data_IF_970814698083
#
_entry.id   IF_970814698083
#
_cell.length_a   1.000
_cell.length_b   1.000
_cell.length_c   1.000
_cell.angle_alpha   90.00
_cell.angle_beta   90.00
_cell.angle_gamma   90.00
#
_symmetry.space_group_name_H-M   'P 1'
#
loop_
_entity.id
_entity.type
_entity.pdbx_description
1 polymer ?
#
# COMPACT_ATOMS: atom_id res chain seq x y z
N UNK A 1 -20.84 -53.62 -4.15
CA UNK A 1 -19.09 -53.51 -4.06
C UNK A 1 -19.26 -52.42 -2.65
N UNK A 2 -19.81 -52.99 -1.12
CA UNK A 2 -19.35 -51.77 -0.39
C UNK A 2 -18.23 -50.92 -0.17
N UNK A 3 -18.16 -49.64 -0.19
CA UNK A 3 -16.61 -48.74 -0.25
C UNK A 3 -17.16 -48.16 0.94
N UNK A 4 -16.33 -48.22 2.02
CA UNK A 4 -16.36 -47.47 3.21
C UNK A 4 -15.41 -45.94 3.00
N UNK A 5 -15.56 -44.98 3.31
CA UNK A 5 -15.21 -43.67 3.73
C UNK A 5 -14.31 -43.75 5.56
N UNK A 6 -13.02 -43.61 5.32
CA UNK A 6 -12.39 -43.89 6.46
C UNK A 6 -11.33 -42.79 6.71
N UNK A 7 -11.54 -41.97 7.78
CA UNK A 7 -10.56 -40.75 8.02
C UNK A 7 -9.30 -41.65 8.76
N UNK A 8 -8.38 -41.24 8.01
CA UNK A 8 -6.89 -41.43 8.17
C UNK A 8 -6.15 -40.31 9.05
N UNK A 9 -5.09 -40.63 9.74
CA UNK A 9 -4.04 -39.36 10.20
C UNK A 9 -2.74 -40.57 9.75
N UNK A 10 -1.91 -40.12 8.34
CA UNK A 10 -0.98 -40.22 7.99
C UNK A 10 -0.26 -39.38 8.73
N UNK A 11 1.20 -39.42 8.44
CA UNK A 11 2.89 -38.31 9.08
C UNK A 11 2.05 -36.93 8.46
N UNK A 12 2.09 -36.99 7.00
CA UNK A 12 2.04 -35.72 6.05
C UNK A 12 0.38 -35.01 6.74
N UNK A 13 -0.78 -36.10 7.19
CA UNK A 13 -1.54 -35.16 8.03
C UNK A 13 -1.50 -34.38 9.34
N UNK A 14 -0.84 -35.12 10.22
CA UNK A 14 -0.60 -34.52 11.21
C UNK A 14 0.43 -33.54 11.40
N UNK A 15 1.67 -32.99 10.27
CA UNK A 15 1.81 -31.64 9.97
C UNK A 15 1.21 -30.86 9.54
N UNK A 16 -0.07 -31.07 8.65
CA UNK A 16 -1.17 -30.11 7.95
C UNK A 16 -2.14 -30.08 9.41
N UNK A 17 -2.36 -31.08 10.42
CA UNK A 17 -3.14 -30.70 11.32
C UNK A 17 -4.83 -30.93 10.87
N UNK A 18 -5.01 -31.39 9.91
CA UNK A 18 -6.27 -31.21 9.58
C UNK A 18 -6.67 -32.65 8.77
N UNK A 19 -7.53 -33.61 9.32
CA UNK A 19 -7.60 -35.33 8.94
C UNK A 19 -8.09 -34.99 7.41
N UNK A 20 -7.76 -35.70 6.26
CA UNK A 20 -8.73 -36.06 4.72
C UNK A 20 -9.30 -37.54 4.95
N UNK A 21 -10.33 -36.80 4.24
CA UNK A 21 -11.18 -37.96 3.67
C UNK A 21 -10.62 -39.12 2.87
N UNK A 22 -10.75 -40.37 3.37
CA UNK A 22 -9.66 -41.64 2.81
C UNK A 22 -10.59 -42.53 2.12
N UNK A 23 -11.07 -42.75 1.04
CA UNK A 23 -11.61 -44.01 0.85
C UNK A 23 -11.33 -44.72 -0.05
N UNK A 24 -11.56 -46.27 0.37
CA UNK A 24 -10.94 -47.99 -0.24
C UNK A 24 -11.43 -48.07 -1.30
N UNK A 25 -10.69 -47.65 -2.59
CA UNK A 25 -11.51 -48.30 -3.75
C UNK A 25 -10.22 -49.50 -4.05
N UNK A 26 -9.38 -50.31 -3.02
CA UNK A 26 -8.95 -51.21 -3.43
C UNK A 26 -9.18 -52.50 -4.08
N UNK A 27 -10.76 -52.42 -3.90
CA UNK A 27 -11.43 -53.61 -3.87
C UNK A 27 -12.34 -53.08 -5.84
N UNK A 28 -12.44 -51.92 -5.90
CA UNK A 28 -13.04 -51.31 -7.24
C UNK A 28 -11.87 -51.52 -7.91
N UNK A 29 -10.97 -50.91 -7.54
CA UNK A 29 -9.94 -51.16 -8.54
C UNK A 29 -9.25 -52.37 -8.95
N UNK A 30 -9.97 -53.61 -8.59
CA UNK A 30 -9.76 -54.73 -8.89
C UNK A 30 -10.41 -55.29 -10.18
N UNK A 31 -11.81 -54.37 -10.35
CA UNK A 31 -12.48 -55.18 -11.31
C UNK A 31 -12.54 -53.62 -12.31
N UNK A 32 -11.96 -52.37 -12.38
CA UNK A 32 -11.83 -51.45 -13.45
C UNK A 32 -10.88 -51.73 -14.41
N UNK A 33 -11.46 -51.97 -15.70
CA UNK A 33 -10.22 -52.19 -16.88
C UNK A 33 -9.50 -50.98 -16.88
N UNK A 34 -8.59 -51.24 -16.98
CA UNK A 34 -7.42 -50.95 -17.06
C UNK A 34 -7.08 -49.55 -18.09
N UNK A 35 -7.10 -48.19 -17.81
CA UNK A 35 -6.30 -47.49 -19.13
C UNK A 35 -5.16 -47.11 -18.73
N UNK A 36 -4.72 -47.48 -19.70
CA UNK A 36 -3.07 -47.12 -20.61
C UNK A 36 -2.37 -45.90 -20.86
N UNK A 37 -2.45 -44.99 -20.45
CA UNK A 37 -1.83 -43.74 -20.72
C UNK A 37 -0.48 -43.65 -20.73
N UNK A 38 0.26 -43.17 -21.52
CA UNK A 38 1.84 -43.56 -21.67
C UNK A 38 2.16 -42.35 -20.92
N UNK A 39 2.68 -42.20 -19.38
CA UNK A 39 3.13 -41.24 -18.63
C UNK A 39 5.02 -41.12 -19.56
N UNK A 40 5.30 -40.44 -19.59
CA UNK A 40 6.53 -39.83 -19.40
C UNK A 40 7.96 -40.77 -18.69
N UNK A 41 8.66 -41.42 -19.11
CA UNK A 41 9.64 -42.04 -18.25
C UNK A 41 10.94 -40.64 -17.70
N UNK A 42 11.39 -40.90 -16.54
CA UNK A 42 12.02 -40.32 -15.59
C UNK A 42 13.06 -39.61 -16.30
N UNK A 43 13.85 -40.60 -17.17
CA UNK A 43 14.87 -40.52 -18.14
C UNK A 43 15.21 -39.80 -19.28
N UNK A 44 13.47 -39.96 -19.86
CA UNK A 44 13.40 -39.02 -21.12
C UNK A 44 12.88 -37.45 -20.42
N UNK A 45 12.28 -37.18 -19.64
CA UNK A 45 12.11 -35.83 -18.62
C UNK A 45 13.49 -35.25 -18.28
N UNK A 46 14.68 -35.78 -17.77
CA UNK A 46 15.34 -34.97 -17.28
C UNK A 46 16.46 -35.09 -18.31
N UNK A 47 16.43 -35.88 -19.61
CA UNK A 47 16.96 -35.52 -21.01
C UNK A 47 16.71 -34.03 -21.30
N UNK A 48 15.11 -33.82 -21.00
CA UNK A 48 14.49 -32.35 -22.03
C UNK A 48 15.05 -31.38 -20.84
N UNK A 49 15.30 -31.50 -19.61
CA UNK A 49 15.74 -30.47 -18.34
C UNK A 49 17.12 -30.28 -18.90
N UNK A 50 18.41 -30.88 -18.86
CA UNK A 50 19.17 -30.44 -19.48
C UNK A 50 20.02 -28.75 -20.47
N UNK A 51 18.58 -28.78 -21.24
CA UNK A 51 18.99 -27.53 -22.16
C UNK A 51 18.41 -26.54 -21.43
N UNK A 52 17.57 -26.30 -20.13
CA UNK A 52 16.96 -25.15 -20.03
C UNK A 52 17.85 -24.36 -18.90
N UNK A 53 17.81 -23.07 -18.62
CA UNK A 53 18.56 -22.31 -17.71
C UNK A 53 17.83 -22.17 -16.66
N UNK A 54 16.44 -21.68 -16.80
CA UNK A 54 15.15 -21.15 -15.78
C UNK A 54 14.10 -22.11 -15.83
N UNK A 55 13.52 -22.48 -14.24
CA UNK A 55 12.67 -23.39 -14.48
C UNK A 55 11.27 -22.59 -13.48
N UNK A 56 10.38 -22.71 -13.83
CA UNK A 56 8.86 -22.47 -13.37
C UNK A 56 8.15 -23.72 -13.07
N UNK A 57 7.93 -23.24 -11.81
CA UNK A 57 7.24 -25.50 -11.60
C UNK A 57 6.13 -24.37 -10.90
N UNK A 58 5.01 -25.30 -11.83
CA UNK A 58 3.51 -24.93 -11.40
C UNK A 58 3.07 -26.35 -10.84
N UNK A 59 2.52 -26.17 -9.42
CA UNK A 59 1.26 -27.58 -9.02
C UNK A 59 -0.05 -27.20 -9.37
N UNK A 60 -0.76 -28.10 -9.43
CA UNK A 60 -1.79 -27.92 -9.96
C UNK A 60 -2.78 -28.20 -8.45
N UNK A 61 -3.07 -27.37 -8.31
CA UNK A 61 -4.33 -27.57 -6.84
C UNK A 61 -5.47 -28.38 -6.74
N UNK A 62 -5.56 -29.19 -6.12
CA UNK A 62 -6.62 -30.42 -6.32
C UNK A 62 -6.98 -31.04 -7.45
N UNK A 63 -5.96 -30.99 -9.06
CA UNK A 63 -6.09 -31.16 -9.62
C UNK A 63 -7.34 -32.13 -10.37
N UNK A 64 -7.37 -33.41 -9.33
CA UNK A 64 -8.23 -34.38 -9.84
C UNK A 64 -9.71 -34.26 -9.39
N UNK A 65 -9.93 -33.27 -8.81
CA UNK A 65 -11.07 -32.84 -8.36
C UNK A 65 -11.81 -32.21 -9.32
N UNK A 66 -11.13 -31.27 -10.83
CA UNK A 66 -11.37 -30.79 -11.46
C UNK A 66 -11.83 -31.56 -12.67
N UNK A 67 -11.15 -32.58 -12.76
CA UNK A 67 -12.15 -33.49 -13.58
C UNK A 67 -13.58 -34.13 -13.10
N UNK A 68 -14.40 -33.80 -14.37
CA UNK A 68 -15.87 -34.30 -13.91
C UNK A 68 -15.83 -35.99 -14.10
N UNK A 69 -16.61 -36.72 -13.79
CA UNK A 69 -16.90 -38.12 -14.07
C UNK A 69 -18.45 -37.85 -14.93
N UNK A 70 -18.48 -38.92 -15.60
CA UNK A 70 -19.65 -38.88 -16.52
C UNK A 70 -20.44 -38.96 -15.96
N UNK A 71 -21.78 -38.35 -15.97
CA UNK A 71 -22.41 -39.13 -15.44
C UNK A 71 -23.28 -40.47 -14.98
N UNK A 72 -23.15 -41.19 -16.22
CA UNK A 72 -23.42 -42.48 -16.31
C UNK A 72 -22.66 -43.29 -15.38
N UNK A 73 -21.40 -42.97 -15.00
CA UNK A 73 -20.21 -43.52 -14.53
C UNK A 73 -20.07 -43.14 -12.65
N UNK A 74 -21.21 -42.27 -12.31
CA UNK A 74 -20.51 -41.65 -10.70
C UNK A 74 -21.52 -43.00 -9.85
N UNK A 75 -22.40 -43.35 -10.12
CA UNK A 75 -22.59 -44.25 -9.04
C UNK A 75 -21.49 -45.78 -9.07
N UNK A 76 -20.65 -45.64 -9.31
CA UNK A 76 -19.48 -46.69 -9.57
C UNK A 76 -18.44 -46.21 -8.25
N UNK A 77 -18.35 -44.59 -8.21
CA UNK A 77 -17.47 -44.18 -6.89
C UNK A 77 -18.29 -44.21 -5.81
N UNK A 78 -19.41 -45.01 -5.63
CA UNK A 78 -20.45 -44.19 -4.36
C UNK A 78 -19.64 -45.12 -3.06
N UNK A 79 -19.58 -44.60 -1.96
CA UNK A 79 -19.22 -44.48 -0.98
C UNK A 79 -20.06 -44.19 0.49
N UNK A 80 -19.84 -44.96 1.65
CA UNK A 80 -21.18 -45.04 3.08
C UNK A 80 -19.97 -43.94 3.81
N UNK A 81 -20.88 -43.58 4.48
CA UNK A 81 -20.47 -43.06 5.69
C UNK A 81 -21.48 -43.30 6.79
N UNK A 82 -21.69 -43.00 8.48
CA UNK A 82 -22.44 -43.55 9.48
C UNK A 82 -23.49 -42.81 9.14
N UNK A 83 -24.09 -42.09 8.44
CA UNK A 83 -25.01 -41.04 8.19
C UNK A 83 -25.26 -40.96 6.74
N UNK A 84 -24.84 -41.71 5.81
CA UNK A 84 -25.51 -41.82 4.17
C UNK A 84 -24.77 -42.42 3.51
N UNK A 85 -25.12 -42.41 1.77
CA UNK A 85 -24.01 -43.59 0.72
C UNK A 85 -24.07 -42.33 -0.16
N UNK A 86 -23.13 -41.71 -0.33
CA UNK A 86 -22.61 -40.77 -1.37
C UNK A 86 -22.25 -41.44 -2.27
N UNK A 87 -21.69 -40.21 -3.67
CA UNK A 87 -20.88 -40.31 -4.99
C UNK A 87 -20.51 -39.42 -5.30
N UNK A 88 -18.91 -39.64 -6.05
CA UNK A 88 -18.45 -38.16 -6.55
C UNK A 88 -19.31 -38.37 -7.91
N UNK A 89 -19.05 -36.69 -7.93
CA UNK A 89 -19.59 -36.17 -9.40
C UNK A 89 -17.82 -35.94 -10.01
N UNK A 90 -16.89 -35.65 -9.12
CA UNK A 90 -15.48 -35.08 -9.88
C UNK A 90 -14.61 -36.59 -9.82
N UNK A 91 -13.34 -36.57 -10.46
CA UNK A 91 -12.50 -37.56 -10.10
C UNK A 91 -11.96 -37.79 -8.90
N UNK A 92 -12.42 -39.39 -7.79
CA UNK A 92 -11.42 -39.04 -6.25
C UNK A 92 -10.53 -39.64 -6.56
N UNK A 93 -9.76 -39.38 -5.53
CA UNK A 93 -8.68 -39.76 -5.23
C UNK A 93 -8.58 -41.49 -4.79
N UNK A 94 -7.72 -41.94 -5.61
CA UNK A 94 -7.24 -43.33 -5.32
C UNK A 94 -8.00 -44.16 -6.40
N UNK A 95 -8.30 -43.88 -7.33
CA UNK A 95 -8.65 -44.54 -8.59
C UNK A 95 -7.51 -44.99 -9.47
N UNK A 96 -7.45 -46.17 -9.76
CA UNK A 96 -6.13 -46.82 -10.74
C UNK A 96 -6.20 -45.93 -11.78
N UNK A 97 -7.41 -45.48 -12.70
CA UNK A 97 -7.16 -44.56 -13.68
C UNK A 97 -6.77 -43.46 -13.83
N UNK A 98 -6.99 -43.04 -12.58
CA UNK A 98 -6.92 -41.54 -12.30
C UNK A 98 -5.56 -40.79 -13.05
N UNK A 99 -4.70 -41.39 -12.40
CA UNK A 99 -3.25 -40.42 -12.65
C UNK A 99 -2.66 -40.92 -14.41
N UNK A 100 -3.18 -41.63 -15.14
CA UNK A 100 -3.54 -41.95 -16.69
C UNK A 100 -4.35 -40.57 -17.48
N UNK A 101 -5.43 -41.27 -16.82
CA UNK A 101 -6.93 -40.02 -17.57
C UNK A 101 -5.94 -38.38 -17.32
N UNK A 102 -5.57 -38.22 -16.02
CA UNK A 102 -5.24 -36.80 -15.78
C UNK A 102 -4.07 -36.47 -16.43
N UNK A 103 -3.00 -37.76 -16.82
CA UNK A 103 -1.69 -37.07 -17.64
C UNK A 103 -1.97 -37.08 -19.18
N UNK A 104 -3.43 -37.66 -19.84
CA UNK A 104 -3.87 -37.40 -21.16
C UNK A 104 -4.68 -36.03 -21.38
N UNK A 105 -5.45 -35.54 -20.48
CA UNK A 105 -5.98 -34.54 -20.52
C UNK A 105 -5.38 -32.93 -20.48
N UNK A 106 -3.69 -33.12 -19.45
CA UNK A 106 -2.78 -32.39 -18.88
C UNK A 106 -2.18 -32.44 -20.64
N UNK A 107 -1.45 -33.46 -21.04
CA UNK A 107 -1.03 -33.33 -22.36
C UNK A 107 -1.34 -33.03 -23.71
N UNK A 108 -3.10 -32.97 -23.54
CA UNK A 108 -3.86 -32.35 -24.49
C UNK A 108 -4.34 -31.07 -24.38
N UNK A 109 -3.67 -30.72 -23.27
CA UNK A 109 -4.37 -29.22 -22.98
C UNK A 109 -2.68 -28.29 -23.15
N UNK A 110 -1.59 -29.18 -22.67
CA UNK A 110 -0.20 -28.06 -22.97
C UNK A 110 0.60 -29.05 -24.54
N UNK A 111 -0.50 -29.38 -25.18
CA UNK A 111 0.11 -30.30 -26.36
C UNK A 111 0.59 -28.69 -27.32
N UNK A 112 0.56 -27.71 -27.61
CA UNK A 112 0.89 -27.08 -28.19
C UNK A 112 2.12 -26.13 -27.66
N UNK A 113 2.25 -26.45 -26.19
CA UNK A 113 3.41 -25.98 -25.66
C UNK A 113 4.53 -26.82 -25.29
N UNK A 114 4.62 -28.00 -25.90
CA UNK A 114 5.48 -29.56 -25.35
C UNK A 114 7.10 -28.93 -25.52
N UNK A 115 7.04 -27.71 -26.36
CA UNK A 115 8.70 -27.21 -26.45
C UNK A 115 9.19 -26.75 -25.25
N UNK A 116 8.36 -26.23 -24.91
CA UNK A 116 9.23 -25.37 -23.44
C UNK A 116 8.12 -25.86 -22.30
N UNK A 117 7.62 -26.84 -22.11
CA UNK A 117 6.89 -27.66 -21.02
C UNK A 117 6.75 -28.64 -20.94
N UNK A 118 7.30 -29.57 -19.41
CA UNK A 118 6.78 -30.90 -19.17
C UNK A 118 5.76 -31.26 -17.87
N UNK A 119 4.35 -31.80 -18.33
CA UNK A 119 3.60 -32.61 -18.32
C UNK A 119 4.16 -33.73 -17.25
N UNK A 120 3.74 -34.03 -15.73
CA UNK A 120 3.80 -34.83 -15.07
C UNK A 120 2.90 -35.06 -13.82
N UNK A 121 1.82 -35.98 -14.26
CA UNK A 121 0.53 -35.24 -13.50
C UNK A 121 0.25 -34.91 -12.63
N UNK A 122 0.38 -34.21 -11.90
CA UNK A 122 -0.19 -32.36 -11.43
C UNK A 122 0.70 -31.54 -11.18
N UNK A 123 2.20 -32.01 -11.89
CA UNK A 123 3.08 -30.91 -11.67
C UNK A 123 3.39 -30.52 -13.21
N UNK A 124 3.44 -29.59 -13.15
CA UNK A 124 3.82 -28.85 -14.81
C UNK A 124 5.20 -28.15 -14.53
N UNK A 125 6.45 -28.17 -15.26
CA UNK A 125 7.34 -27.76 -15.43
C UNK A 125 7.68 -26.88 -16.44
N UNK A 126 7.82 -25.43 -16.51
CA UNK A 126 7.86 -24.45 -17.67
C UNK A 126 9.48 -24.08 -17.23
N UNK A 127 10.34 -24.87 -18.72
CA UNK A 127 11.30 -24.65 -18.94
C UNK A 127 11.99 -23.64 -19.87
N UNK A 128 12.99 -22.42 -19.34
CA UNK A 128 13.34 -21.79 -20.43
C UNK A 128 14.86 -21.94 -21.36
N UNK A 129 14.67 -21.87 -21.82
CA UNK A 129 16.37 -22.27 -23.05
C UNK A 129 16.48 -20.34 -22.55
N UNK A 130 17.87 -19.72 -22.64
CA UNK A 130 17.96 -18.22 -22.37
C UNK A 130 18.33 -18.01 -24.04
N UNK A 131 17.04 -17.51 -24.46
CA UNK A 131 17.06 -17.12 -25.53
C UNK A 131 17.42 -15.68 -25.78
N UNK A 132 18.34 -15.40 -26.60
CA UNK A 132 18.71 -13.88 -26.61
C UNK A 132 17.72 -12.99 -27.37
N UNK A 133 16.87 -12.16 -27.11
CA UNK A 133 15.83 -11.68 -27.43
C UNK A 133 16.24 -11.54 -28.80
N UNK A 134 15.02 -11.47 -30.15
CA UNK A 134 15.08 -11.63 -31.34
C UNK A 134 15.54 -10.03 -31.89
N UNK A 135 14.59 -9.32 -31.18
CA UNK A 135 14.41 -8.14 -31.09
C UNK A 135 14.85 -7.54 -30.01
N UNK A 136 15.49 -6.44 -29.90
CA UNK A 136 15.83 -5.76 -28.35
C UNK A 136 14.44 -4.94 -28.15
N UNK A 137 13.56 -5.56 -27.04
CA UNK A 137 12.50 -5.03 -26.00
C UNK A 137 12.85 -3.59 -25.70
N UNK A 138 12.41 -2.93 -26.43
CA UNK A 138 12.40 -1.55 -26.16
C UNK A 138 11.01 -0.93 -24.99
N UNK A 139 11.10 -1.74 -23.83
CA UNK A 139 10.14 -1.08 -23.07
C UNK A 139 9.07 -0.13 -23.14
N UNK A 140 7.69 0.10 -23.83
CA UNK A 140 7.00 1.22 -23.60
C UNK A 140 7.90 2.18 -22.42
N UNK A 141 8.39 3.24 -22.92
CA UNK A 141 8.69 3.85 -21.73
C UNK A 141 7.49 4.73 -21.55
N UNK A 142 7.18 4.65 -19.87
CA UNK A 142 5.73 5.08 -19.55
C UNK A 142 6.60 6.45 -18.88
N UNK A 143 6.39 7.46 -19.79
CA UNK A 143 6.47 9.17 -19.37
C UNK A 143 5.81 9.13 -17.78
N UNK A 144 5.79 10.52 -17.34
CA UNK A 144 5.08 11.48 -16.52
C UNK A 144 3.44 11.47 -17.01
N UNK A 145 3.24 11.67 -18.25
CA UNK A 145 2.09 12.08 -18.43
C UNK A 145 1.30 10.19 -18.58
N UNK A 146 1.57 9.28 -18.83
CA UNK A 146 1.21 7.89 -18.76
C UNK A 146 0.93 7.51 -17.73
N UNK A 147 1.77 7.84 -16.01
CA UNK A 147 1.42 7.55 -14.84
C UNK A 147 0.64 8.64 -14.62
N UNK A 148 0.06 10.09 -14.97
CA UNK A 148 -1.20 10.50 -14.64
C UNK A 148 -2.41 10.09 -15.06
N UNK A 149 -2.24 9.59 -16.16
CA UNK A 149 -3.30 9.14 -16.71
C UNK A 149 -3.82 7.63 -16.27
N UNK A 150 -3.05 6.68 -16.06
CA UNK A 150 -3.53 5.79 -14.97
C UNK A 150 -3.93 5.69 -13.71
N UNK A 151 -2.98 6.71 -13.10
CA UNK A 151 -3.97 7.06 -11.88
C UNK A 151 -5.45 7.88 -11.93
N UNK A 152 -5.68 8.57 -12.76
CA UNK A 152 -7.13 9.32 -13.42
C UNK A 152 -7.74 8.09 -13.56
N UNK A 153 -7.40 7.31 -13.82
CA UNK A 153 -8.26 5.97 -15.18
C UNK A 153 -9.02 5.06 -14.25
N UNK A 154 -7.14 4.98 -12.83
CA UNK A 154 -7.78 3.79 -11.60
C UNK A 154 -8.60 4.37 -10.75
N UNK A 155 -8.71 5.73 -10.54
CA UNK A 155 -9.17 6.78 -9.06
C UNK A 155 -10.23 7.03 -9.71
N UNK A 156 -10.49 7.84 -10.74
CA UNK A 156 -11.77 8.78 -11.14
C UNK A 156 -12.56 8.30 -11.66
N UNK A 157 -12.52 6.93 -12.93
CA UNK A 157 -13.19 6.48 -14.25
C UNK A 157 -14.06 4.85 -13.74
N UNK A 158 -12.54 4.14 -12.75
CA UNK A 158 -13.14 2.49 -12.44
C UNK A 158 -14.13 3.07 -11.20
N UNK A 159 -14.57 3.39 -11.28
CA UNK A 159 -15.34 4.04 -9.37
C UNK A 159 -16.70 2.57 -9.38
N UNK A 160 -17.27 2.10 -10.24
CA UNK A 160 -18.46 1.11 -9.34
C UNK A 160 -17.84 0.32 -8.86
N UNK A 161 -18.78 0.44 -7.47
CA UNK A 161 -18.61 -0.53 -6.60
C UNK A 161 -17.06 -0.84 -5.71
N UNK A 162 -16.44 0.17 -5.93
CA UNK A 162 -14.89 -0.34 -5.42
C UNK A 162 -14.18 0.95 -4.11
N UNK A 163 -13.67 0.63 -3.35
CA UNK A 163 -13.63 1.73 -2.03
C UNK A 163 -11.61 0.78 -2.28
N UNK A 164 -10.70 2.63 -2.27
CA UNK A 164 -9.66 2.23 -2.18
C UNK A 164 -8.99 2.29 -0.51
N UNK A 165 -7.91 1.57 -0.43
CA UNK A 165 -7.41 1.91 1.33
C UNK A 165 -6.06 2.28 1.01
N UNK A 166 -6.09 3.31 1.51
CA UNK A 166 -4.40 4.61 1.09
C UNK A 166 -3.47 4.48 2.40
N UNK A 167 -2.14 4.26 2.28
CA UNK A 167 -1.40 4.48 3.07
C UNK A 167 -0.16 4.75 2.39
N UNK A 168 0.79 5.19 3.67
CA UNK A 168 2.30 5.54 3.33
C UNK A 168 3.36 4.78 3.83
N UNK A 169 4.28 4.70 2.95
CA UNK A 169 5.38 3.66 3.55
C UNK A 169 6.13 4.09 4.40
N UNK A 170 6.89 3.68 5.39
CA UNK A 170 7.88 4.80 6.66
C UNK A 170 8.91 5.53 5.73
N UNK A 171 9.17 4.99 4.66
CA UNK A 171 10.22 6.35 3.90
C UNK A 171 9.76 7.15 3.14
N UNK A 172 8.06 7.35 2.84
CA UNK A 172 7.50 8.71 1.94
C UNK A 172 7.94 9.68 2.31
N UNK A 173 8.22 10.20 4.08
CA UNK A 173 8.12 11.38 3.77
C UNK A 173 10.02 11.76 3.60
N UNK A 174 10.50 11.15 2.73
CA UNK A 174 11.58 11.48 2.51
C UNK A 174 11.87 11.77 0.65
N UNK A 175 10.45 10.60 0.13
CA UNK A 175 10.36 10.89 -1.12
C UNK A 175 9.51 12.22 -1.90
N UNK A 176 10.07 12.44 -2.89
CA UNK A 176 9.36 13.90 -3.47
C UNK A 176 8.46 13.40 -4.27
N UNK A 177 7.22 14.78 -3.63
CA UNK A 177 5.52 14.01 -4.72
C UNK A 177 5.82 15.43 -5.33
N UNK A 178 5.07 14.77 -6.62
CA UNK A 178 5.14 15.31 -7.78
C UNK A 178 3.66 16.10 -7.71
N UNK A 179 3.52 17.21 -8.21
CA UNK A 179 2.22 18.64 -8.15
C UNK A 179 1.11 17.88 -8.56
N UNK A 180 1.19 16.56 -9.48
CA UNK A 180 -0.08 15.66 -10.00
C UNK A 180 -0.78 15.34 -8.53
N UNK A 181 -0.06 14.92 -7.77
CA UNK A 181 -0.54 14.03 -6.74
C UNK A 181 -0.52 15.04 -5.76
N UNK A 182 0.00 15.74 -5.13
CA UNK A 182 -0.54 16.96 -4.45
C UNK A 182 -1.52 18.08 -4.51
N UNK A 183 -2.21 17.88 -5.93
CA UNK A 183 -3.38 18.06 -6.46
C UNK A 183 -4.24 16.74 -6.14
N UNK A 184 -4.10 15.74 -6.44
CA UNK A 184 -4.62 14.84 -6.30
C UNK A 184 -5.19 14.71 -4.31
N UNK A 185 -4.20 15.16 -3.67
CA UNK A 185 -4.47 15.46 -2.45
C UNK A 185 -5.81 15.97 -1.91
N UNK A 186 -5.55 17.03 -2.63
CA UNK A 186 -6.31 18.10 -2.29
C UNK A 186 -7.93 17.97 -2.35
N UNK A 187 -8.38 16.92 -2.97
CA UNK A 187 -9.55 16.31 -3.58
C UNK A 187 -9.66 14.99 -2.83
N UNK A 188 -9.06 13.83 -2.53
CA UNK A 188 -8.84 12.54 -2.11
C UNK A 188 -8.13 12.12 -0.89
N UNK A 189 -7.35 13.30 -0.29
CA UNK A 189 -6.62 13.24 1.02
C UNK A 189 -7.42 13.06 2.60
N UNK A 190 -6.79 13.21 3.25
CA UNK A 190 -7.78 13.26 4.55
C UNK A 190 -7.86 14.65 4.72
N UNK A 191 -9.01 14.72 5.14
CA UNK A 191 -10.05 15.64 5.80
C UNK A 191 -9.78 15.66 7.57
N UNK A 192 -9.71 17.17 8.35
CA UNK A 192 -9.46 16.81 9.63
C UNK A 192 -11.02 16.17 10.47
N UNK A 193 -12.04 16.50 9.55
CA UNK A 193 -13.44 16.35 9.98
C UNK A 193 -13.23 14.51 10.71
N UNK A 194 -12.96 14.08 9.75
CA UNK A 194 -13.05 12.40 10.01
C UNK A 194 -11.56 11.74 10.93
N UNK A 195 -11.01 12.32 11.42
CA UNK A 195 -10.10 11.96 12.87
C UNK A 195 -11.54 12.02 13.75
N UNK A 196 -11.41 10.45 14.43
CA UNK A 196 -11.49 10.97 15.86
C UNK A 196 -11.13 11.81 17.06
N UNK A 197 -11.66 12.69 17.85
CA UNK A 197 -11.76 13.30 18.72
C UNK A 197 -9.85 13.42 19.30
N UNK A 198 -9.36 11.84 19.56
CA UNK A 198 -8.30 11.75 20.28
C UNK A 198 -7.34 12.13 19.37
N UNK A 199 -7.11 11.60 18.23
CA UNK A 199 -6.10 11.98 16.77
C UNK A 199 -6.63 13.40 16.54
N UNK A 200 -7.67 14.38 16.38
CA UNK A 200 -7.99 15.81 16.63
C UNK A 200 -6.81 16.55 17.71
N UNK A 201 -6.64 16.09 18.90
CA UNK A 201 -5.91 17.08 19.53
C UNK A 201 -4.53 17.11 18.82
N UNK A 202 -3.93 15.85 18.79
CA UNK A 202 -3.20 15.40 18.48
C UNK A 202 -2.62 16.09 16.94
N UNK A 203 -2.98 15.97 16.32
CA UNK A 203 -3.11 16.87 14.82
C UNK A 203 -3.14 18.35 15.47
N UNK A 204 -4.10 19.18 15.83
CA UNK A 204 -4.25 20.49 16.49
C UNK A 204 -2.59 20.53 17.16
N UNK A 205 -2.28 19.93 17.69
CA UNK A 205 -0.53 19.97 18.59
C UNK A 205 0.38 19.89 17.69
N UNK A 206 0.46 18.81 16.39
CA UNK A 206 1.22 18.44 15.18
C UNK A 206 0.91 20.39 14.06
N UNK A 207 -0.32 20.75 14.17
CA UNK A 207 -0.13 21.92 13.38
C UNK A 207 0.11 23.35 14.06
N UNK A 208 0.43 23.29 15.52
CA UNK A 208 0.64 24.76 16.40
C UNK A 208 2.41 24.48 15.77
N UNK A 209 2.98 22.95 16.14
CA UNK A 209 4.12 22.97 16.14
C UNK A 209 4.75 22.79 14.73
N UNK A 210 4.10 22.53 13.60
CA UNK A 210 4.87 22.42 12.49
C UNK A 210 5.67 23.19 11.82
N UNK A 211 6.83 23.13 10.89
CA UNK A 211 6.92 24.68 10.42
C UNK A 211 6.02 24.51 8.96
N UNK A 212 6.03 26.13 8.85
CA UNK A 212 5.22 26.41 7.95
C UNK A 212 5.57 25.91 5.98
N UNK A 213 5.03 25.03 5.66
CA UNK A 213 5.34 24.56 4.03
C UNK A 213 4.14 24.51 2.87
N UNK A 214 4.50 24.48 1.42
CA UNK A 214 3.26 23.92 0.37
C UNK A 214 2.38 23.07 0.56
N UNK A 215 3.29 21.99 1.52
CA UNK A 215 2.03 21.03 1.34
C UNK A 215 1.42 21.09 2.56
N UNK A 216 -0.30 20.61 2.13
CA UNK A 216 -1.38 20.86 3.13
C UNK A 216 -0.11 20.01 4.67
N UNK A 217 -1.05 20.84 5.96
CA UNK A 217 -0.50 20.05 7.36
C UNK A 217 -1.02 18.55 7.61
N UNK A 218 -2.60 18.53 6.90
CA UNK A 218 -3.11 17.12 6.55
C UNK A 218 -2.41 16.17 6.04
N UNK A 219 -1.85 16.55 4.86
CA UNK A 219 -1.11 15.52 3.99
C UNK A 219 0.71 14.86 4.94
N UNK A 220 0.96 15.99 5.31
CA UNK A 220 1.86 15.92 6.17
C UNK A 220 1.72 15.02 7.83
N UNK A 221 1.12 15.55 8.19
CA UNK A 221 0.54 14.68 9.02
C UNK A 221 0.50 13.12 8.49
N UNK A 222 -0.55 13.11 8.09
CA UNK A 222 -0.57 11.52 7.43
C UNK A 222 0.88 10.76 6.58
N UNK A 223 1.50 11.99 6.27
CA UNK A 223 2.88 10.98 6.00
C UNK A 223 3.51 10.81 6.84
N UNK A 224 4.10 11.54 7.81
CA UNK A 224 5.11 10.98 9.01
C UNK A 224 4.69 9.94 10.01
N UNK A 225 3.31 10.20 10.14
CA UNK A 225 2.43 9.09 10.94
C UNK A 225 1.84 8.04 10.40
N UNK A 226 2.03 7.49 8.84
CA UNK A 226 1.36 6.71 8.10
C UNK A 226 -0.30 6.43 8.43
N UNK A 227 -0.55 7.17 8.01
CA UNK A 227 -2.38 7.32 8.67
C UNK A 227 -3.20 6.53 7.50
N UNK A 228 -3.35 5.73 7.56
CA UNK A 228 -4.54 5.01 6.45
C UNK A 228 -5.74 5.68 7.09
N UNK A 229 -6.53 5.71 5.20
CA UNK A 229 -7.87 6.00 5.10
C UNK A 229 -8.16 5.72 3.79
N UNK A 230 -9.60 5.65 3.85
CA UNK A 230 -10.19 4.59 3.03
C UNK A 230 -11.43 6.10 1.92
N UNK A 231 -10.90 5.68 0.72
CA UNK A 231 -11.84 6.34 -0.15
C UNK A 231 -13.14 5.54 -1.09
N UNK A 232 -14.02 6.19 -1.47
CA UNK A 232 -14.93 5.39 -2.19
C UNK A 232 -16.17 6.19 -2.75
N UNK A 233 -16.85 6.16 -4.22
CA UNK A 233 -17.63 7.03 -4.50
C UNK A 233 -18.94 6.71 -4.34
N UNK A 234 -19.94 7.50 -3.73
CA UNK A 234 -21.15 7.14 -3.67
C UNK A 234 -21.52 8.44 -5.28
N UNK A 235 -22.85 6.83 -5.42
CA UNK A 235 -23.88 7.40 -7.00
C UNK A 235 -24.79 8.00 -6.17
N UNK A 236 -25.66 9.10 -6.65
CA UNK A 236 -26.41 9.67 -6.01
C UNK A 236 -27.00 9.93 -7.49
N UNK A 237 -28.82 9.87 -7.75
CA UNK A 237 -29.47 10.10 -8.60
C UNK A 237 -30.22 11.24 -7.96
N UNK A 238 -29.65 12.81 -9.16
CA UNK A 238 -30.47 14.28 -8.57
C UNK A 238 -31.29 14.41 -9.82
N UNK A 239 -32.27 15.09 -9.44
CA UNK A 239 -32.87 16.19 -10.15
C UNK A 239 -31.65 16.96 -10.83
N UNK A 240 -31.70 17.28 -12.24
CA UNK A 240 -30.40 17.96 -13.12
C UNK A 240 -31.74 18.66 -14.30
N UNK A 241 -32.30 19.93 -13.59
CA UNK A 241 -33.83 20.32 -14.83
C UNK A 241 -34.24 19.45 -15.37
N UNK A 242 -35.15 19.09 -16.26
CA UNK A 242 -35.64 18.18 -16.71
C UNK A 242 -35.21 16.78 -16.61
N UNK A 243 -33.91 16.36 -16.48
CA UNK A 243 -33.63 14.79 -16.24
C UNK A 243 -33.24 14.54 -15.18
N UNK A 244 -32.90 13.46 -14.83
CA UNK A 244 -32.20 12.69 -13.76
C UNK A 244 -30.63 12.37 -14.11
N UNK A 245 -29.85 13.15 -13.80
CA UNK A 245 -28.46 13.37 -13.76
C UNK A 245 -27.86 12.22 -12.36
N UNK A 246 -26.81 11.49 -12.86
CA UNK A 246 -26.18 10.91 -12.25
C UNK A 246 -25.08 11.21 -11.50
N UNK A 247 -25.33 11.82 -10.01
CA UNK A 247 -24.00 12.50 -9.36
C UNK A 247 -23.38 11.46 -8.88
N UNK A 248 -21.73 11.75 -8.64
CA UNK A 248 -20.84 11.23 -8.14
C UNK A 248 -20.27 12.23 -6.82
N UNK A 249 -20.70 11.77 -5.13
CA UNK A 249 -20.03 12.54 -4.32
C UNK A 249 -18.76 11.71 -3.79
N UNK A 250 -18.00 12.11 -3.48
CA UNK A 250 -16.37 11.30 -2.74
C UNK A 250 -17.00 11.18 -1.24
N UNK A 251 -16.90 10.18 -0.72
CA UNK A 251 -17.18 9.82 0.61
C UNK A 251 -15.09 9.17 1.14
N UNK A 252 -15.22 9.92 2.13
CA UNK A 252 -13.91 9.79 2.89
C UNK A 252 -13.96 9.23 4.49
N UNK A 253 -13.27 8.04 4.56
CA UNK A 253 -13.62 7.71 5.49
C UNK A 253 -12.32 6.66 6.46
N UNK A 254 -12.54 7.54 8.12
CA UNK A 254 -11.26 6.52 8.97
C UNK A 254 -11.50 5.15 8.98
N UNK A 255 -10.44 4.29 9.02
CA UNK A 255 -9.93 3.23 9.25
C UNK A 255 -10.10 2.82 10.97
N UNK A 256 -11.02 2.28 11.05
CA UNK A 256 -11.00 1.92 13.09
C UNK A 256 -10.03 0.76 12.95
N UNK A 257 -9.70 -0.22 12.22
CA UNK A 257 -9.32 -1.43 12.92
C UNK A 257 -7.79 -0.77 12.55
N UNK A 258 -7.14 -0.05 12.28
CA UNK A 258 -5.69 0.25 12.30
C UNK A 258 -5.36 0.65 13.74
N UNK A 259 -4.14 0.43 14.38
CA UNK A 259 -3.50 0.39 15.64
C UNK A 259 -2.91 2.21 15.49
N UNK A 260 -3.47 2.71 16.22
CA UNK A 260 -3.33 4.01 16.59
C UNK A 260 -2.51 4.81 17.48
N UNK A 261 -1.96 3.90 18.50
CA UNK A 261 -1.23 4.11 19.73
C UNK A 261 0.05 5.23 19.51
N UNK A 262 0.57 5.17 18.80
CA UNK A 262 1.41 6.27 18.35
C UNK A 262 1.30 7.41 18.22
N UNK A 263 -0.09 7.25 17.73
CA UNK A 263 -0.59 9.23 17.50
C UNK A 263 -1.08 9.35 19.09
N UNK A 264 -0.44 8.76 19.92
CA UNK A 264 -0.95 9.66 21.49
C UNK A 264 -0.29 11.46 21.14
N UNK A 265 -0.72 12.02 22.22
CA UNK A 265 -0.46 13.23 22.61
C UNK A 265 1.20 13.38 22.59
N UNK A 266 1.36 12.65 24.01
CA UNK A 266 2.82 12.29 24.70
C UNK A 266 4.11 11.71 23.07
N UNK A 267 3.33 10.86 22.93
CA UNK A 267 4.38 10.16 21.58
C UNK A 267 5.04 11.59 20.36
N UNK A 268 3.53 12.18 20.07
CA UNK A 268 4.12 13.46 19.21
C UNK A 268 4.55 14.69 19.72
N UNK A 269 4.36 14.61 21.01
CA UNK A 269 5.90 15.31 22.08
C UNK A 269 6.95 14.92 21.75
N UNK A 270 7.16 13.62 22.07
CA UNK A 270 8.54 12.78 21.87
C UNK A 270 8.97 12.84 20.88
N UNK A 271 8.50 12.70 19.10
CA UNK A 271 8.29 12.43 18.36
C UNK A 271 9.07 14.17 17.64
N UNK A 272 8.70 15.42 18.05
CA UNK A 272 8.96 16.20 18.06
C UNK A 272 10.38 16.77 18.73
N UNK A 273 10.56 16.16 19.60
CA UNK A 273 11.83 16.37 20.16
C UNK A 273 13.11 16.02 19.47
N UNK A 274 12.70 14.40 18.90
CA UNK A 274 13.68 13.52 18.23
C UNK A 274 13.71 14.43 16.79
N UNK A 275 12.67 15.25 16.22
CA UNK A 275 12.88 16.22 14.93
C UNK A 275 12.47 17.61 15.26
N UNK A 276 13.59 18.20 15.95
CA UNK A 276 13.96 19.61 16.36
C UNK A 276 13.23 20.40 14.96
N UNK A 277 14.32 19.98 13.83
CA UNK A 277 14.62 20.81 12.43
C UNK A 277 12.87 20.81 12.22
N UNK A 278 11.93 19.85 12.19
CA UNK A 278 10.61 20.25 11.28
C UNK A 278 9.63 20.76 12.51
N UNK A 279 10.06 21.78 13.60
CA UNK A 279 9.31 22.46 14.37
C UNK A 279 9.67 24.19 13.80
N UNK A 280 8.60 24.54 14.15
CA UNK A 280 8.31 26.23 13.66
C UNK A 280 9.00 27.06 14.81
N UNK A 281 10.78 27.24 14.43
CA UNK A 281 11.52 28.06 15.59
C UNK A 281 10.93 29.45 15.51
N UNK A 282 10.72 30.15 14.74
CA UNK A 282 10.20 31.66 14.58
C UNK A 282 8.84 31.78 15.65
N UNK A 283 8.51 30.62 15.52
CA UNK A 283 7.41 31.30 16.53
C UNK A 283 7.74 30.43 18.53
N UNK A 284 8.68 30.19 18.61
CA UNK A 284 9.05 30.32 19.92
C UNK A 284 10.00 30.72 20.28
N UNK A 285 10.75 31.83 19.45
CA UNK A 285 11.22 32.82 19.69
C UNK A 285 10.46 34.25 19.97
N UNK A 286 9.07 34.29 19.16
CA UNK A 286 8.11 35.27 18.95
C UNK A 286 7.46 34.96 20.63
N UNK A 287 7.25 34.05 21.32
CA UNK A 287 6.53 33.62 22.53
C UNK A 287 7.30 34.14 23.29
N UNK A 288 8.62 33.57 23.74
CA UNK A 288 9.12 33.73 24.31
C UNK A 288 9.72 35.31 24.61
N UNK A 289 9.64 36.07 23.35
CA UNK A 289 9.86 37.28 23.30
C UNK A 289 8.25 37.92 24.07
N UNK A 290 7.12 37.54 23.56
CA UNK A 290 6.22 38.13 24.31
C UNK A 290 5.42 37.76 25.69
N UNK A 291 6.35 36.28 26.17
CA UNK A 291 6.43 36.14 27.49
C UNK A 291 7.17 37.38 28.35
N UNK A 292 8.69 36.97 27.96
CA UNK A 292 9.25 38.40 28.22
C UNK A 292 9.02 39.62 28.32
N UNK A 293 8.33 40.44 27.50
CA UNK A 293 7.81 41.85 27.04
C UNK A 293 6.75 41.84 27.87
N UNK A 294 5.98 40.66 28.35
CA UNK A 294 5.00 40.40 29.65
C UNK A 294 4.86 40.99 30.97
N UNK A 295 6.49 40.19 31.18
CA UNK A 295 6.75 40.10 32.50
C UNK A 295 7.71 40.86 32.94
N UNK A 296 8.16 42.08 32.02
CA UNK A 296 8.81 43.13 31.61
C UNK A 296 7.31 44.36 32.44
N UNK A 297 6.52 44.37 31.53
CA UNK A 297 5.54 45.41 31.27
C UNK A 297 4.63 44.84 32.81
N UNK A 298 4.40 43.61 33.61
CA UNK A 298 4.00 43.88 34.73
C UNK A 298 5.39 44.49 35.80
N UNK A 299 6.03 43.99 35.69
CA UNK A 299 7.08 44.96 36.59
C UNK A 299 7.77 46.16 36.51
N UNK A 300 7.23 46.74 35.37
CA UNK A 300 7.16 48.03 35.04
C UNK A 300 6.19 49.13 35.47
N UNK A 301 4.80 48.29 35.78
CA UNK A 301 3.62 48.80 36.07
C UNK A 301 3.51 48.60 37.63
N UNK A 302 4.74 47.85 38.47
CA UNK A 302 4.36 47.75 39.85
C UNK A 302 5.68 48.48 40.08
N UNK A 303 6.32 48.85 39.35
CA UNK A 303 7.72 49.72 40.13
C UNK A 303 6.90 51.51 40.52
N UNK A 304 6.76 51.49 41.82
CA UNK A 304 5.95 52.91 42.66
C UNK A 304 7.24 53.90 42.68
N UNK A 305 8.27 54.06 42.26
CA UNK A 305 9.38 55.16 42.30
C UNK A 305 10.11 54.82 40.98
N UNK A 306 11.30 56.19 40.90
CA UNK A 306 12.08 56.53 39.73
C UNK A 306 12.95 55.69 39.26
N UNK A 307 13.68 55.68 40.36
CA UNK A 307 14.66 54.62 40.77
C UNK A 307 14.77 53.23 40.50
N UNK A 308 13.62 52.77 41.09
CA UNK A 308 13.24 51.19 40.33
C UNK A 308 13.21 51.36 39.24
N UNK A 309 12.10 52.21 38.37
CA UNK A 309 11.96 52.02 36.82
C UNK A 309 12.74 52.05 36.34
N UNK A 310 14.30 53.33 36.83
CA UNK A 310 15.68 52.93 35.59
C UNK A 310 16.39 51.90 36.16
N UNK A 311 16.29 51.05 37.21
CA UNK A 311 17.03 49.59 37.58
C UNK A 311 16.87 48.60 36.53
N UNK A 312 15.08 48.72 36.05
CA UNK A 312 14.49 47.48 35.58
C UNK A 312 14.77 47.92 34.37
N UNK A 313 14.49 49.07 33.80
CA UNK A 313 14.90 49.29 32.22
C UNK A 313 16.52 48.97 31.88
N UNK A 314 17.08 49.33 32.75
CA UNK A 314 19.09 48.98 32.28
C UNK A 314 19.34 47.49 32.90
N UNK A 315 18.42 46.53 33.18
CA UNK A 315 19.07 45.14 33.05
C UNK A 315 17.89 44.76 32.26
N UNK A 316 16.80 45.24 31.34
CA UNK A 316 16.45 44.41 30.17
C UNK A 316 17.56 45.24 29.30
N UNK A 317 18.09 46.31 28.97
CA UNK A 317 18.95 46.51 27.95
C UNK A 317 20.05 45.84 28.20
N UNK A 318 20.32 45.51 28.73
CA UNK A 318 21.65 44.94 29.16
C UNK A 318 21.86 43.33 28.67
N UNK A 319 20.35 42.57 28.79
CA UNK A 319 20.09 41.22 27.92
C UNK A 319 19.82 41.62 27.31
N UNK A 320 19.27 42.66 26.44
CA UNK A 320 19.05 42.77 24.70
C UNK A 320 20.19 42.53 24.15
N UNK A 321 21.45 42.84 24.46
CA UNK A 321 22.81 43.17 23.97
C UNK A 321 23.71 42.33 23.49
N UNK A 322 23.54 41.12 24.11
CA UNK A 322 24.26 40.25 24.60
C UNK A 322 24.04 39.35 23.05
N UNK A 323 22.76 39.42 22.11
CA UNK A 323 22.15 38.26 21.01
C UNK A 323 22.79 38.94 19.80
N UNK A 324 23.76 40.06 19.72
CA UNK A 324 23.94 40.77 18.11
C UNK A 324 25.63 40.59 17.85
N UNK A 325 26.61 39.91 18.58
CA UNK A 325 27.43 39.49 17.64
C UNK A 325 27.92 38.61 16.55
N UNK A 326 26.67 37.86 15.98
CA UNK A 326 27.33 37.13 15.09
C UNK A 326 26.46 37.31 13.78
N UNK A 327 26.75 37.92 13.11
CA UNK A 327 26.57 38.39 11.61
C UNK A 327 27.70 39.68 10.94
N UNK A 328 28.39 39.04 9.70
CA UNK A 328 29.38 39.28 9.26
C UNK A 328 29.09 40.71 8.23
N UNK A 329 30.38 41.82 8.18
CA UNK A 329 29.97 42.86 7.87
C UNK A 329 30.44 42.81 6.25
N UNK A 330 29.54 42.48 5.34
CA UNK A 330 29.66 43.28 4.35
C UNK A 330 28.12 43.10 2.92
N UNK A 331 27.89 44.56 3.24
CA UNK A 331 26.91 44.54 1.76
C UNK A 331 26.99 46.38 2.11
N UNK A 332 27.74 47.15 1.23
CA UNK A 332 27.52 48.69 0.97
C UNK A 332 26.35 48.69 0.04
N UNK A 333 25.57 49.80 0.16
CA UNK A 333 24.27 50.05 -0.39
C UNK A 333 24.46 50.53 -1.83
N UNK A 334 23.63 49.65 -2.69
CA UNK A 334 23.25 49.85 -4.05
C UNK A 334 22.00 50.69 -3.77
N UNK A 335 22.12 51.54 -4.68
CA UNK A 335 20.86 52.41 -5.68
C UNK A 335 19.46 52.17 -5.79
N UNK A 336 18.45 53.08 -5.18
CA UNK A 336 17.06 52.96 -5.66
C UNK A 336 17.35 53.67 -7.10
N UNK A 337 16.85 52.49 -8.11
CA UNK A 337 15.80 53.16 -9.17
C UNK A 337 15.02 52.09 -10.07
N UNK A 338 13.88 52.24 -10.33
CA UNK A 338 12.92 51.50 -11.21
C UNK A 338 12.50 50.72 -10.92
N UNK A 339 10.94 50.39 -10.66
CA UNK A 339 10.01 49.98 -10.88
C UNK A 339 9.98 49.66 -12.40
N UNK A 340 9.81 47.77 -12.62
CA UNK A 340 8.65 47.46 -13.70
C UNK A 340 8.51 46.03 -13.14
N UNK A 341 7.89 45.37 -13.94
CA UNK A 341 7.50 44.03 -13.42
C UNK A 341 7.51 43.19 -12.32
N UNK A 342 6.29 43.31 -11.72
CA UNK A 342 5.84 42.34 -10.43
C UNK A 342 6.13 40.77 -10.87
N UNK A 343 7.25 39.98 -10.88
CA UNK A 343 7.78 38.83 -10.79
C UNK A 343 7.51 38.06 -9.13
N UNK A 344 6.02 37.67 -9.61
CA UNK A 344 5.27 37.51 -8.01
C UNK A 344 6.35 35.50 -8.20
N UNK A 345 7.07 35.65 -6.62
CA UNK A 345 8.40 34.48 -6.62
C UNK A 345 7.28 33.89 -5.55
N UNK A 346 6.78 32.62 -6.05
CA UNK A 346 5.62 32.27 -4.92
C UNK A 346 6.72 31.60 -3.85
N UNK A 347 8.22 31.44 -3.73
CA UNK A 347 8.87 30.89 -2.88
C UNK A 347 9.94 32.18 -2.29
N UNK A 348 9.07 33.50 -2.14
CA UNK A 348 9.45 34.74 -1.08
C UNK A 348 9.13 34.23 0.71
N UNK A 349 10.31 34.06 1.40
CA UNK A 349 9.66 33.35 2.79
C UNK A 349 9.62 31.92 2.89
N UNK A 350 9.93 31.13 1.81
CA UNK A 350 9.92 29.21 2.46
C UNK A 350 11.33 29.53 2.41
N UNK A 351 11.48 28.06 3.56
CA UNK A 351 13.30 27.55 3.80
C UNK A 351 13.80 27.14 2.28
N UNK A 352 15.12 27.81 1.93
CA UNK A 352 15.83 27.54 0.57
C UNK A 352 16.02 25.83 0.87
N UNK A 353 16.31 25.45 2.07
CA UNK A 353 16.65 24.30 2.30
C UNK A 353 14.99 23.10 2.54
N UNK A 354 13.95 23.76 2.18
CA UNK A 354 13.40 22.61 2.51
C UNK A 354 13.21 21.47 1.58
N UNK A 355 13.62 20.20 2.02
CA UNK A 355 13.68 19.19 1.05
C UNK A 355 12.62 18.61 -0.38
N UNK A 356 11.45 19.37 0.02
CA UNK A 356 10.15 19.31 -0.77
C UNK A 356 10.18 20.41 -1.88
N UNK A 357 11.19 21.27 -2.05
CA UNK A 357 10.58 22.16 -3.16
C UNK A 357 11.36 22.26 -4.04
N UNK A 358 10.39 22.05 -5.22
CA UNK A 358 10.83 21.20 -6.33
C UNK A 358 12.00 21.92 -7.22
N UNK A 359 13.21 20.78 -7.72
CA UNK A 359 13.88 21.46 -8.66
C UNK A 359 13.42 20.86 -10.34
N UNK A 360 12.63 20.41 -9.98
CA UNK A 360 12.10 19.97 -11.38
C UNK A 360 12.24 21.07 -12.66
N UNK A 361 12.93 21.07 -13.69
CA UNK A 361 12.68 21.57 -14.90
C UNK A 361 11.51 21.64 -15.40
N UNK A 362 10.83 22.93 -15.99
CA UNK A 362 9.67 22.20 -16.57
C UNK A 362 9.50 21.85 -17.75
#
# INVERSE_FOLDING_TARGET
MVVFGLLRQQQAEKERGVPRLVINYKPFNKVLKWIRYLIPIRQDLLKRITLAKVFSKFDMKSGFWQIQIHPADRYKTAFNVPFGQFQWNVMPLGLKNASSEFQKIMNDIFNQYQEFTIVYIDDVLGMFVGRKFSHPFKPHSYNYRDYTKAWYIIFWLQAYNHSWFVTFCKQAYKMHFPNWFQNWWMYFGLSEEIFPVKVQRSYHLFQQSIYSSPLSKTFRFALYFQIPWIFCWNFQLGPSGNFKALSNSLRIKWWKKFNYSHLEVNKIKDWFKANIHLQDMTRQEDEAFLLTKNAVMSTLAGASTQQEFNSVVNNVVVNLSDDNDDLPEDASPASVNDVDDLDYNPYEGLDINDPFLDKQPY
#
